data_IF_126962762119
#
_entry.id   IF_126962762119
#
_cell.length_a   1.000
_cell.length_b   1.000
_cell.length_c   1.000
_cell.angle_alpha   90.00
_cell.angle_beta   90.00
_cell.angle_gamma   90.00
#
_symmetry.space_group_name_H-M   'P 1'
#
loop_
_entity.id
_entity.type
_entity.pdbx_description
1 polymer ?
#
# COMPACT_ATOMS: atom_id res chain seq x y z
N UNK A 1 -22.75 -21.33 2.16
CA UNK A 1 -21.81 -20.53 2.74
C UNK A 1 -20.56 -20.43 3.82
N UNK A 2 -19.11 -20.57 3.74
CA UNK A 2 -18.50 -20.60 5.02
C UNK A 2 -18.60 -19.60 6.07
N UNK A 3 -19.06 -19.79 7.10
CA UNK A 3 -19.27 -18.86 8.03
C UNK A 3 -17.55 -18.71 8.68
N UNK A 4 -17.12 -17.55 7.68
CA UNK A 4 -15.48 -16.88 7.82
C UNK A 4 -16.16 -16.43 9.71
N UNK A 5 -15.47 -17.31 10.70
CA UNK A 5 -15.74 -16.56 12.33
C UNK A 5 -14.47 -15.52 11.97
N UNK A 6 -14.87 -14.32 11.67
CA UNK A 6 -13.58 -13.41 11.67
C UNK A 6 -12.71 -13.10 12.95
N UNK A 7 -11.92 -13.40 13.48
CA UNK A 7 -11.02 -12.93 14.63
C UNK A 7 -11.13 -11.48 14.66
N UNK A 8 -11.61 -11.68 16.08
CA UNK A 8 -12.21 -10.23 16.66
C UNK A 8 -10.55 -9.29 16.80
N UNK A 9 -10.25 -7.94 16.30
CA UNK A 9 -9.40 -7.08 15.92
C UNK A 9 -8.29 -7.33 16.92
N UNK A 10 -8.35 -7.05 18.44
CA UNK A 10 -8.03 -7.12 18.74
C UNK A 10 -6.62 -8.52 19.40
N UNK A 11 -7.78 -9.34 19.10
CA UNK A 11 -7.39 -10.74 18.93
C UNK A 11 -6.07 -11.22 17.81
N UNK A 12 -6.51 -10.86 16.74
CA UNK A 12 -5.65 -10.63 15.46
C UNK A 12 -4.51 -9.96 15.50
N UNK A 13 -4.41 -8.63 16.12
CA UNK A 13 -2.98 -8.16 16.49
C UNK A 13 -2.51 -9.02 17.34
N UNK A 14 -2.99 -8.72 18.66
CA UNK A 14 -1.95 -9.66 19.73
C UNK A 14 -1.08 -10.71 18.98
N UNK A 15 -2.00 -11.86 18.48
CA UNK A 15 -1.61 -13.24 17.64
C UNK A 15 -0.67 -12.54 16.38
N UNK A 16 -0.73 -11.35 15.75
CA UNK A 16 0.38 -11.01 14.72
C UNK A 16 1.57 -10.61 15.19
N UNK A 17 1.32 -9.62 16.30
CA UNK A 17 2.85 -9.66 17.25
C UNK A 17 3.47 -10.59 17.52
N UNK A 18 2.41 -11.51 18.48
CA UNK A 18 3.41 -12.54 18.96
C UNK A 18 4.40 -14.03 17.81
N UNK A 19 3.51 -13.70 16.88
CA UNK A 19 4.04 -14.22 15.28
C UNK A 19 5.52 -13.67 15.39
N UNK A 20 5.11 -12.47 15.09
CA UNK A 20 6.22 -11.41 14.58
C UNK A 20 7.74 -11.34 15.06
N UNK A 21 7.60 -10.92 17.01
CA UNK A 21 8.24 -11.22 17.74
C UNK A 21 9.03 -12.81 17.55
N UNK A 22 8.35 -13.63 17.28
CA UNK A 22 8.67 -15.30 17.46
C UNK A 22 9.59 -15.35 15.87
N UNK A 23 9.38 -15.10 15.49
CA UNK A 23 9.66 -15.16 13.67
C UNK A 23 10.84 -14.47 13.43
N UNK A 24 11.07 -13.25 13.98
CA UNK A 24 11.61 -12.33 13.72
C UNK A 24 12.93 -11.49 14.44
N UNK A 25 12.56 -12.10 16.00
CA UNK A 25 12.78 -11.41 16.98
C UNK A 25 12.53 -9.83 17.29
N UNK A 26 12.52 -9.32 18.53
CA UNK A 26 11.90 -8.22 18.92
C UNK A 26 12.18 -6.84 18.45
N UNK A 27 13.78 -6.67 17.63
CA UNK A 27 13.86 -5.59 17.11
C UNK A 27 13.25 -5.34 15.75
N UNK A 28 13.29 -6.65 14.86
CA UNK A 28 12.95 -6.64 13.52
C UNK A 28 11.67 -6.45 13.62
N UNK A 29 11.03 -7.41 14.41
CA UNK A 29 9.54 -7.13 14.24
C UNK A 29 9.11 -5.41 14.81
N UNK A 30 9.74 -4.79 16.01
CA UNK A 30 9.94 -3.29 15.40
C UNK A 30 9.97 -2.50 14.72
N UNK A 31 11.03 -2.81 14.07
CA UNK A 31 11.58 -1.96 12.46
C UNK A 31 10.70 -2.31 11.88
N UNK A 32 9.76 -3.81 11.61
CA UNK A 32 8.88 -3.61 10.49
C UNK A 32 7.13 -3.39 11.05
N UNK A 33 6.91 -2.95 12.52
CA UNK A 33 5.98 -1.90 12.33
C UNK A 33 5.91 -0.65 12.28
N UNK A 34 7.38 -0.15 12.36
CA UNK A 34 7.97 1.01 12.32
C UNK A 34 8.27 1.12 10.52
N UNK A 35 8.13 0.49 9.63
CA UNK A 35 8.62 0.56 8.20
C UNK A 35 7.50 1.61 7.61
N UNK A 36 7.21 2.92 7.11
CA UNK A 36 6.82 3.58 6.47
C UNK A 36 5.52 3.00 5.91
N UNK A 37 4.32 2.66 6.05
CA UNK A 37 2.87 2.45 5.17
C UNK A 37 3.52 3.69 4.19
N UNK A 38 3.98 2.82 2.84
CA UNK A 38 3.97 3.19 1.62
C UNK A 38 2.42 3.65 0.96
N UNK A 39 2.34 4.94 1.35
CA UNK A 39 1.35 6.08 1.70
C UNK A 39 0.91 6.17 0.30
N UNK A 40 -0.33 5.84 -0.18
CA UNK A 40 -1.06 5.98 -1.49
C UNK A 40 -1.01 7.45 -1.75
N UNK A 41 -0.30 7.05 -2.94
CA UNK A 41 0.21 8.85 -3.46
C UNK A 41 -1.10 8.89 -3.71
N UNK A 42 -1.61 10.43 -3.72
CA UNK A 42 -2.76 10.82 -3.66
C UNK A 42 -3.14 10.83 -5.25
N UNK A 43 -4.30 10.40 -5.39
CA UNK A 43 -4.89 10.30 -6.90
C UNK A 43 -4.08 11.38 -7.84
N UNK A 44 -4.34 13.01 -7.65
CA UNK A 44 -4.06 14.39 -8.39
C UNK A 44 -2.55 13.96 -8.43
N UNK A 45 -1.81 13.56 -7.30
CA UNK A 45 -0.18 13.64 -7.34
C UNK A 45 0.40 12.55 -8.17
N UNK A 46 -0.50 10.87 -8.54
CA UNK A 46 0.02 10.56 -8.95
C UNK A 46 -0.66 10.77 -10.77
N UNK A 47 -1.60 11.13 -11.09
CA UNK A 47 -2.12 11.59 -12.24
C UNK A 47 -0.72 12.94 -12.82
N UNK A 48 -0.16 14.15 -11.56
CA UNK A 48 0.64 14.86 -12.73
C UNK A 48 2.15 14.18 -12.96
N UNK A 49 2.33 12.98 -11.97
CA UNK A 49 3.35 12.04 -12.09
C UNK A 49 3.10 11.23 -13.55
N UNK A 50 1.96 10.84 -13.33
CA UNK A 50 1.97 10.45 -15.04
C UNK A 50 1.38 11.45 -15.99
N UNK A 51 1.34 13.23 -16.01
CA UNK A 51 1.25 13.72 -17.21
C UNK A 51 2.86 14.31 -17.50
N UNK A 52 3.66 14.28 -16.30
CA UNK A 52 5.06 14.76 -16.53
C UNK A 52 5.88 13.86 -17.40
N UNK A 53 5.53 12.49 -16.95
CA UNK A 53 5.89 11.34 -17.90
C UNK A 53 5.37 11.27 -19.98
N UNK A 54 4.53 12.30 -20.27
CA UNK A 54 3.81 12.23 -21.29
C UNK A 54 5.02 13.46 -22.11
N UNK A 55 5.04 13.15 -23.65
CA UNK A 55 5.65 13.79 -24.14
C UNK A 55 4.15 14.77 -24.93
N UNK A 56 3.85 15.85 -24.29
CA UNK A 56 2.50 16.70 -24.45
C UNK A 56 1.56 16.95 -25.67
N UNK A 57 2.82 17.20 -26.60
CA UNK A 57 2.39 17.37 -28.36
C UNK A 57 1.99 15.68 -29.28
N UNK A 58 2.67 14.69 -28.72
CA UNK A 58 2.22 13.76 -29.69
C UNK A 58 1.33 12.82 -28.57
N UNK A 59 1.06 13.30 -27.44
CA UNK A 59 -0.38 12.90 -26.44
C UNK A 59 -1.28 13.26 -27.05
N UNK A 60 -1.59 15.15 -27.10
CA UNK A 60 -2.40 15.53 -27.54
C UNK A 60 -2.64 15.48 -29.15
N UNK A 61 -1.72 15.06 -30.10
CA UNK A 61 -2.01 14.50 -31.53
C UNK A 61 -2.62 13.46 -31.47
N UNK A 62 -2.23 12.28 -30.60
CA UNK A 62 -2.96 11.02 -30.28
C UNK A 62 -4.16 10.94 -29.82
N UNK A 63 -4.22 11.65 -28.45
CA UNK A 63 -6.09 11.61 -28.14
C UNK A 63 -7.42 12.30 -28.32
N UNK A 64 -6.35 13.58 -29.20
CA UNK A 64 -7.32 14.85 -29.77
C UNK A 64 -7.57 14.86 -31.44
N UNK A 65 -6.94 13.61 -31.96
CA UNK A 65 -7.34 13.58 -33.16
C UNK A 65 -8.86 12.67 -33.65
N UNK A 66 -9.43 13.27 -34.25
CA UNK A 66 -10.56 13.02 -34.42
C UNK A 66 -10.65 11.69 -35.60
#
# INVERSE_FOLDING_TARGET
MKTNILIPEEQLISKAIDILIRTLGPVEASRFLALPQHKRIDSVKRHQQWQDSLKKDEFFEKVFQE
#
